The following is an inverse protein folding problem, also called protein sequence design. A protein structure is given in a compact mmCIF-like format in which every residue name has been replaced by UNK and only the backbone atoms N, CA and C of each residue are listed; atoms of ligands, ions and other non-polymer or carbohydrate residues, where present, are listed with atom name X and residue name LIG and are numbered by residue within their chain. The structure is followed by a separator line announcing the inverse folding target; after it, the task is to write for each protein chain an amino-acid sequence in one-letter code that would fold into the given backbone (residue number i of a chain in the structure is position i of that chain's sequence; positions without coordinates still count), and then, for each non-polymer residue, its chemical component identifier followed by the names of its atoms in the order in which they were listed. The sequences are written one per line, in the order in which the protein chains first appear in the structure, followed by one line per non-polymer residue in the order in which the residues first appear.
data_IF_857959276240
#
_entry.id   IF_857959276240
#
_cell.length_a   1.000
_cell.length_b   1.000
_cell.length_c   1.000
_cell.angle_alpha   90.00
_cell.angle_beta   90.00
_cell.angle_gamma   90.00
#
_symmetry.space_group_name_H-M   'P 1'
#
loop_
_entity.id
_entity.type
_entity.pdbx_description
1 polymer ?
#
# COMPACT_ATOMS: atom_id res chain seq x y z
N UNK A 1 3.50 -4.89 8.76
CA UNK A 1 4.51 -4.10 7.59
C UNK A 1 3.11 -3.07 7.49
N UNK A 2 3.54 -1.92 7.51
CA UNK A 2 2.91 -0.49 7.33
C UNK A 2 2.50 -0.28 5.43
N UNK A 3 1.35 0.15 5.72
CA UNK A 3 1.07 0.47 3.82
C UNK A 3 1.92 1.27 2.96
N UNK A 4 2.33 2.30 4.01
CA UNK A 4 3.55 3.32 3.43
C UNK A 4 4.94 2.14 2.82
N UNK A 5 5.19 1.22 3.72
CA UNK A 5 6.42 0.36 3.49
C UNK A 5 6.04 -0.35 2.66
N UNK A 6 4.67 -1.00 1.96
CA UNK A 6 4.31 -2.11 1.21
C UNK A 6 4.13 -1.36 -0.03
N UNK A 7 3.65 0.09 -0.14
CA UNK A 7 3.80 0.88 -0.71
C UNK A 7 5.11 0.98 -1.67
N UNK A 8 5.87 1.15 -1.00
CA UNK A 8 7.70 1.25 -1.15
C UNK A 8 8.45 -0.23 -1.60
N UNK A 9 7.74 -1.02 -1.15
CA UNK A 9 8.69 -2.26 -1.46
C UNK A 9 7.96 -3.36 -2.41
N UNK A 10 6.37 -2.81 -2.34
CA UNK A 10 6.16 -4.19 -3.33
C UNK A 10 5.22 -3.17 -5.04
N UNK A 11 5.44 -1.47 -4.50
CA UNK A 11 4.67 -1.42 -5.46
C UNK A 11 5.74 -0.38 -6.54
N UNK A 12 6.77 -0.28 -5.69
CA UNK A 12 8.02 0.76 -6.58
C UNK A 12 7.53 2.29 -6.49
N UNK A 13 7.04 2.86 -5.22
CA UNK A 13 6.81 4.59 -4.67
C UNK A 13 8.49 4.66 -4.19
N UNK A 14 8.63 5.70 -4.32
CA UNK A 14 9.73 6.30 -3.11
C UNK A 14 9.38 7.05 -2.40
N UNK A 15 8.00 7.26 -1.93
CA UNK A 15 7.39 7.65 -0.73
C UNK A 15 6.16 7.89 -0.72
N UNK A 16 5.21 7.82 0.07
CA UNK A 16 3.86 8.13 0.32
C UNK A 16 3.16 9.57 -0.30
N UNK A 17 4.10 10.39 -0.56
CA UNK A 17 3.82 11.75 -1.03
C UNK A 17 3.63 11.58 -2.30
N UNK A 18 4.61 10.63 -3.53
CA UNK A 18 4.28 10.80 -4.30
C UNK A 18 3.03 9.46 -5.05
N UNK A 19 2.67 8.61 -3.76
CA UNK A 19 1.25 8.16 -4.07
C UNK A 19 0.49 9.11 -4.30
N UNK A 20 0.19 10.01 -3.00
CA UNK A 20 -0.47 11.06 -2.60
C UNK A 20 -0.35 11.83 -3.87
N UNK A 21 0.56 12.15 -3.96
CA UNK A 21 0.59 13.34 -5.90
C UNK A 21 0.18 12.69 -7.17
N UNK A 22 0.03 11.29 -7.31
CA UNK A 22 -0.72 10.97 -7.59
C UNK A 22 -2.36 10.50 -8.24
N UNK A 23 -2.70 10.36 -6.82
CA UNK A 23 -3.92 10.03 -6.37
C UNK A 23 -4.54 11.33 -6.43
N UNK A 24 -4.08 12.43 -6.17
CA UNK A 24 -4.88 14.10 -6.14
C UNK A 24 -4.36 14.75 -7.45
N UNK A 25 -3.63 14.30 -8.36
CA UNK A 25 -3.77 14.40 -10.18
C UNK A 25 -4.63 13.79 -10.87
N UNK A 26 -5.56 13.03 -10.11
CA UNK A 26 -6.57 12.69 -10.70
C UNK A 26 -7.94 12.96 -10.50
N UNK A 27 -9.15 12.91 -11.80
CA UNK A 27 -10.76 13.29 -11.50
C UNK A 27 -11.16 12.26 -10.55
N UNK A 28 -11.69 12.91 -9.43
CA UNK A 28 -12.76 12.04 -8.52
C UNK A 28 -12.76 10.78 -8.23
N UNK A 29 -13.61 10.55 -9.32
CA UNK A 29 -14.02 8.83 -9.77
C UNK A 29 -12.71 7.97 -10.19
N UNK A 30 -12.11 8.48 -10.66
CA UNK A 30 -10.32 8.17 -10.95
C UNK A 30 -9.78 7.70 -9.42
N UNK A 31 -9.77 8.45 -8.96
CA UNK A 31 -8.96 8.95 -7.49
C UNK A 31 -9.21 7.56 -6.38
N UNK A 32 -10.93 7.87 -6.69
CA UNK A 32 -11.68 6.57 -5.66
C UNK A 32 -11.68 5.31 -5.77
N UNK A 33 -11.46 5.07 -7.40
CA UNK A 33 -11.23 3.86 -7.77
C UNK A 33 -9.77 3.37 -7.53
N UNK A 34 -8.80 3.95 -7.91
CA UNK A 34 -6.99 4.34 -6.98
C UNK A 34 -7.23 3.54 -5.94
N UNK A 35 -7.59 4.64 -5.26
CA UNK A 35 -7.40 4.41 -4.01
C UNK A 35 -8.24 3.21 -3.18
N UNK A 36 -9.35 2.81 -3.32
CA UNK A 36 -9.69 1.30 -3.53
C UNK A 36 -8.97 0.20 -3.99
N UNK A 37 -8.50 0.40 -4.86
CA UNK A 37 -7.46 -1.08 -5.39
C UNK A 37 -6.25 -1.22 -4.57
N UNK A 38 -5.90 0.06 -4.34
CA UNK A 38 -4.45 -0.26 -3.46
C UNK A 38 -4.46 -0.87 -2.22
N UNK A 39 -5.74 -0.18 -1.96
CA UNK A 39 -6.39 -0.76 -0.08
C UNK A 39 -6.64 -1.72 -0.50
N UNK A 40 -7.54 -2.68 -1.44
CA UNK A 40 -7.88 -4.06 -1.62
C UNK A 40 -6.45 -4.86 -1.84
N UNK A 41 -5.83 -4.65 -2.19
CA UNK A 41 -4.04 -5.28 -2.67
C UNK A 41 -3.42 -5.23 -1.44
N UNK A 42 -3.26 -4.25 -1.18
CA UNK A 42 -2.45 -4.16 1.02
C UNK A 42 -3.52 -5.40 1.54
N UNK A 43 -4.70 -5.16 1.85
CA UNK A 43 -5.61 -6.34 2.56
C UNK A 43 -5.33 -7.76 2.24
N UNK A 44 -4.79 -7.91 0.73
CA UNK A 44 -4.75 -9.06 0.20
C UNK A 44 -3.09 -10.01 1.03
N UNK A 45 -2.74 -8.33 0.33
CA UNK A 45 -0.96 -9.13 0.80
C UNK A 45 -0.82 -8.94 2.39
N UNK A 46 -1.53 -8.45 3.14
CA UNK A 46 -1.70 -9.12 4.76
C UNK A 46 -2.30 -10.53 5.06
N UNK A 47 -3.06 -10.79 4.30
CA UNK A 47 -4.19 -12.24 4.59
C UNK A 47 -3.38 -13.50 4.04
N UNK A 48 -2.80 -13.16 2.74
CA UNK A 48 -1.70 -13.90 1.87
C UNK A 48 -0.51 -14.29 2.68
N UNK A 49 0.33 -13.26 2.66
CA UNK A 49 1.50 -13.55 3.23
C UNK A 49 1.51 -13.87 5.12
N UNK A 50 1.75 -14.92 5.10
CA UNK A 50 1.68 -15.28 6.81
C UNK A 50 2.28 -14.07 7.73
N UNK A 51 1.99 -13.21 8.15
CA UNK A 51 2.90 -12.43 8.87
C UNK A 51 3.90 -13.52 9.51
N UNK A 52 5.19 -13.85 9.01
CA UNK A 52 5.84 -13.90 9.55
C UNK A 52 6.39 -13.05 10.57
N UNK A 53 5.50 -13.70 11.81
CA UNK A 53 5.77 -13.25 13.32
C UNK A 53 7.18 -12.91 13.39
N UNK A 54 7.81 -11.74 13.09
CA UNK A 54 9.16 -11.37 13.80
C UNK A 54 9.18 -12.10 15.11
N UNK A 55 9.69 -12.98 14.84
CA UNK A 55 9.92 -13.93 15.96
C UNK A 55 11.24 -13.22 16.92
N UNK A 56 10.48 -12.09 18.11
CA UNK A 56 11.31 -11.46 18.80
C UNK A 56 11.44 -12.80 19.80
N UNK A 57 12.75 -13.58 19.08
CA UNK A 57 13.95 -14.01 20.36
C UNK A 57 14.62 -12.84 21.04
N UNK A 58 13.49 -13.31 22.27
CA UNK A 58 14.53 -12.63 23.66
C UNK A 58 15.49 -13.59 24.31
#
# INVERSE_FOLDING_TARGET
MTFTTWLIKEKGFSSLEQYNSLVNKLPYESRRKLILYYKIEYQNYLDTRPIQLEIEIK
#
